data_IF_324481528544
#
_entry.id   IF_324481528544
#
_cell.length_a   1.000
_cell.length_b   1.000
_cell.length_c   1.000
_cell.angle_alpha   90.00
_cell.angle_beta   90.00
_cell.angle_gamma   90.00
#
_symmetry.space_group_name_H-M   'P 1'
#
loop_
_entity.id
_entity.type
_entity.pdbx_description
1 polymer ?
#
# COMPACT_ATOMS: atom_id res chain seq x y z
N UNK A 1 7.59 -28.76 -29.03
CA UNK A 1 8.45 -29.54 -28.05
C UNK A 1 7.74 -28.69 -26.24
N UNK A 2 6.60 -29.06 -25.97
CA UNK A 2 6.61 -28.06 -24.91
C UNK A 2 7.66 -28.32 -23.72
N UNK A 3 8.53 -27.30 -23.24
CA UNK A 3 9.26 -27.61 -22.22
C UNK A 3 9.00 -28.38 -20.79
N UNK A 4 9.51 -29.01 -19.95
CA UNK A 4 9.01 -29.89 -19.32
C UNK A 4 9.79 -29.05 -17.59
N UNK A 5 9.07 -28.53 -17.15
CA UNK A 5 9.77 -28.02 -16.02
C UNK A 5 9.93 -28.29 -14.66
N UNK A 6 9.71 -29.87 -14.72
CA UNK A 6 9.56 -30.49 -13.44
C UNK A 6 11.33 -30.71 -13.34
N UNK A 7 12.04 -30.56 -13.80
CA UNK A 7 13.76 -30.80 -13.16
C UNK A 7 14.59 -29.71 -13.36
N UNK A 8 13.74 -28.22 -14.20
CA UNK A 8 14.47 -27.02 -13.76
C UNK A 8 13.61 -25.90 -14.15
N UNK A 9 13.42 -24.64 -13.50
CA UNK A 9 12.18 -23.44 -13.99
C UNK A 9 12.69 -22.23 -14.85
N UNK A 10 14.34 -22.37 -15.13
CA UNK A 10 14.15 -21.30 -15.92
C UNK A 10 13.93 -21.71 -17.22
N UNK A 11 13.25 -21.07 -18.59
CA UNK A 11 12.84 -21.20 -19.54
C UNK A 11 14.22 -20.59 -20.51
N UNK A 12 14.64 -21.38 -21.36
CA UNK A 12 15.42 -20.97 -22.51
C UNK A 12 15.99 -19.03 -22.56
N UNK A 13 16.68 -18.15 -23.06
CA UNK A 13 16.79 -17.12 -22.96
C UNK A 13 16.11 -16.88 -24.70
N UNK A 14 15.69 -15.56 -24.76
CA UNK A 14 15.25 -15.25 -26.32
C UNK A 14 14.18 -13.88 -25.86
N UNK A 15 13.19 -13.46 -26.77
CA UNK A 15 12.31 -12.04 -27.21
C UNK A 15 11.59 -12.29 -25.89
N UNK A 16 10.98 -11.60 -25.49
CA UNK A 16 10.13 -11.36 -23.83
C UNK A 16 9.10 -11.92 -24.35
N UNK A 17 8.36 -11.80 -25.41
CA UNK A 17 6.95 -13.01 -26.17
C UNK A 17 7.37 -13.88 -26.89
N UNK A 18 8.51 -14.72 -27.02
CA UNK A 18 9.11 -15.69 -27.82
C UNK A 18 8.53 -16.82 -26.98
N UNK A 19 7.22 -17.42 -27.14
CA UNK A 19 7.29 -18.86 -26.73
C UNK A 19 8.46 -20.34 -26.78
N UNK A 20 8.04 -20.27 -25.24
CA UNK A 20 8.56 -21.57 -24.99
C UNK A 20 7.95 -22.87 -24.25
N UNK A 21 6.63 -23.09 -25.15
CA UNK A 21 5.17 -23.59 -24.55
C UNK A 21 4.32 -22.61 -24.17
N UNK A 22 3.73 -22.89 -23.11
CA UNK A 22 2.76 -22.41 -22.57
C UNK A 22 3.47 -21.08 -21.71
N UNK A 23 4.83 -20.74 -21.40
CA UNK A 23 5.37 -20.02 -21.22
C UNK A 23 6.26 -19.01 -21.75
N UNK A 24 6.69 -17.57 -22.03
CA UNK A 24 7.69 -17.54 -22.62
C UNK A 24 9.07 -17.61 -22.31
N UNK A 25 10.07 -16.76 -23.04
CA UNK A 25 11.54 -16.41 -23.22
C UNK A 25 11.82 -16.14 -21.54
N UNK A 26 12.93 -16.07 -20.97
CA UNK A 26 13.30 -15.65 -19.59
C UNK A 26 12.54 -15.95 -18.44
N UNK A 27 11.49 -17.05 -18.57
CA UNK A 27 10.44 -16.84 -17.13
C UNK A 27 11.56 -18.35 -16.31
N UNK A 28 10.56 -18.02 -15.04
CA UNK A 28 11.01 -18.85 -14.07
C UNK A 28 9.70 -19.55 -13.64
N UNK A 29 9.88 -20.96 -13.99
CA UNK A 29 8.37 -21.67 -13.75
C UNK A 29 8.82 -22.75 -12.16
N UNK A 30 8.20 -22.34 -11.27
CA UNK A 30 8.35 -23.33 -10.18
C UNK A 30 7.37 -24.34 -10.13
N UNK A 31 7.88 -25.66 -9.70
CA UNK A 31 7.14 -26.95 -10.51
C UNK A 31 6.46 -26.78 -8.42
N UNK A 32 5.35 -27.97 -9.00
CA UNK A 32 4.33 -28.50 -7.13
C UNK A 32 4.92 -28.44 -6.47
N UNK A 33 6.05 -29.05 -6.62
CA UNK A 33 7.07 -29.51 -4.86
C UNK A 33 7.31 -28.26 -4.35
N UNK A 34 8.12 -27.14 -5.08
CA UNK A 34 8.29 -25.83 -4.53
C UNK A 34 6.92 -25.12 -4.03
N UNK A 35 6.36 -25.29 -4.89
CA UNK A 35 4.85 -24.48 -4.76
C UNK A 35 4.35 -24.72 -3.26
N UNK A 36 3.69 -26.13 -3.00
CA UNK A 36 3.68 -27.18 -2.01
C UNK A 36 4.37 -26.80 -0.64
N UNK A 37 5.89 -26.44 -0.77
CA UNK A 37 6.37 -26.30 0.20
C UNK A 37 6.57 -24.61 1.10
N UNK A 38 6.03 -25.09 2.46
CA UNK A 38 5.42 -24.03 3.06
C UNK A 38 6.62 -23.08 3.35
N UNK A 39 7.44 -23.27 3.20
CA UNK A 39 8.85 -22.16 3.76
C UNK A 39 9.49 -21.74 2.68
N UNK A 40 8.58 -22.06 1.35
CA UNK A 40 9.18 -21.58 0.12
C UNK A 40 7.86 -19.80 -0.53
N UNK A 41 6.67 -20.37 0.54
CA UNK A 41 5.70 -19.82 0.85
C UNK A 41 5.56 -18.08 0.61
N UNK A 42 6.54 -17.68 1.43
CA UNK A 42 6.87 -16.68 1.68
C UNK A 42 7.20 -15.44 0.59
N UNK A 43 7.86 -16.67 0.27
CA UNK A 43 8.67 -15.86 -0.86
C UNK A 43 8.44 -15.70 -2.19
N UNK A 44 7.15 -16.97 -2.73
CA UNK A 44 6.45 -16.66 -3.57
C UNK A 44 5.40 -15.55 -3.64
N UNK A 45 4.50 -15.28 -2.05
CA UNK A 45 3.95 -14.29 -1.79
C UNK A 45 4.36 -12.73 -1.84
N UNK A 46 5.72 -12.79 -1.63
CA UNK A 46 6.47 -11.42 -2.01
C UNK A 46 6.80 -11.30 -3.35
N UNK A 47 6.63 -12.29 -4.18
CA UNK A 47 6.95 -11.94 -5.99
C UNK A 47 5.52 -11.73 -6.52
N UNK A 48 4.60 -12.36 -5.83
CA UNK A 48 2.82 -12.01 -6.53
C UNK A 48 2.55 -10.52 -6.49
N UNK A 49 2.83 -10.18 -5.16
CA UNK A 49 2.55 -8.90 -4.71
C UNK A 49 3.42 -7.89 -5.99
N UNK A 50 4.62 -8.03 -5.73
CA UNK A 50 5.64 -7.25 -6.35
C UNK A 50 5.17 -7.01 -7.72
N UNK A 51 4.67 -8.71 -8.75
CA UNK A 51 4.37 -8.44 -9.96
C UNK A 51 3.10 -7.75 -10.36
N UNK A 52 1.98 -8.17 -9.08
CA UNK A 52 0.91 -7.22 -9.40
C UNK A 52 1.07 -5.83 -9.56
N UNK A 53 1.61 -5.52 -8.99
CA UNK A 53 2.12 -4.18 -8.35
C UNK A 53 2.92 -3.46 -9.99
N UNK A 54 3.36 -4.73 -10.60
CA UNK A 54 4.68 -3.84 -11.58
C UNK A 54 5.85 -3.31 -11.22
N UNK A 55 6.40 -3.88 -9.77
CA UNK A 55 7.74 -3.62 -9.06
C UNK A 55 8.45 -4.62 -8.64
N UNK A 56 8.37 -5.49 -9.40
CA UNK A 56 9.45 -6.98 -9.20
C UNK A 56 10.90 -6.76 -9.56
N UNK A 57 11.15 -5.88 -10.15
CA UNK A 57 12.35 -5.36 -11.04
C UNK A 57 13.18 -4.40 -9.45
N UNK A 58 12.29 -4.54 -8.75
CA UNK A 58 12.80 -3.33 -7.02
C UNK A 58 13.43 -4.76 -5.71
N UNK A 59 12.60 -5.32 -6.16
CA UNK A 59 13.14 -6.84 -4.72
C UNK A 59 14.64 -6.63 -4.60
N UNK A 60 14.50 -6.06 -3.50
CA UNK A 60 16.42 -6.05 -3.19
C UNK A 60 16.49 -7.64 -2.03
N UNK A 61 17.94 -7.78 -2.42
CA UNK A 61 17.74 -9.21 -1.67
C UNK A 61 17.61 -8.91 0.38
N UNK A 62 17.37 -7.94 0.75
CA UNK A 62 16.92 -7.64 2.21
C UNK A 62 15.01 -7.75 2.26
N UNK A 63 14.33 -7.57 1.25
CA UNK A 63 13.19 -7.59 1.09
C UNK A 63 13.41 -9.55 0.84
N UNK A 64 13.92 -10.07 0.43
CA UNK A 64 13.97 -11.83 0.44
C UNK A 64 14.12 -11.86 1.66
N UNK A 65 15.35 -11.73 2.15
CA UNK A 65 15.62 -11.95 3.84
C UNK A 65 14.58 -12.01 4.77
N UNK A 66 14.50 -10.49 4.74
CA UNK A 66 12.80 -10.22 5.37
C UNK A 66 11.81 -11.60 5.80
N UNK A 67 11.27 -12.12 4.37
CA UNK A 67 10.14 -12.74 4.35
C UNK A 67 11.07 -14.36 4.34
N UNK A 68 11.89 -14.83 4.98
CA UNK A 68 12.60 -15.52 5.05
C UNK A 68 13.20 -15.93 6.69
N UNK A 69 13.32 -15.13 6.96
CA UNK A 69 13.84 -14.76 8.36
C UNK A 69 12.80 -15.54 9.34
N UNK A 70 12.99 -16.28 10.27
CA UNK A 70 12.15 -17.61 11.39
C UNK A 70 11.53 -17.12 12.69
N UNK A 71 10.97 -15.78 11.97
CA UNK A 71 9.90 -14.85 12.93
C UNK A 71 8.31 -14.91 12.31
N UNK A 72 7.72 -15.83 12.12
CA UNK A 72 6.22 -16.28 12.02
C UNK A 72 5.41 -15.01 11.93
N UNK A 73 5.36 -14.54 10.78
CA UNK A 73 5.10 -13.35 10.49
C UNK A 73 3.72 -13.42 9.54
N UNK A 74 2.89 -13.88 9.64
CA UNK A 74 1.58 -13.17 8.78
C UNK A 74 2.05 -11.30 8.70
N UNK A 75 2.74 -10.91 7.70
CA UNK A 75 3.23 -9.48 7.44
C UNK A 75 2.55 -9.59 6.02
N UNK A 76 1.74 -8.91 5.74
CA UNK A 76 1.15 -7.96 4.32
C UNK A 76 3.00 -7.77 3.88
N UNK A 77 3.35 -8.09 3.01
CA UNK A 77 4.16 -7.24 2.15
C UNK A 77 3.57 -6.02 1.92
N UNK A 78 4.43 -4.79 2.50
CA UNK A 78 3.44 -3.59 1.38
C UNK A 78 3.78 -3.73 0.86
N UNK A 79 3.06 -3.13 -0.82
CA UNK A 79 3.58 -2.88 -2.08
C UNK A 79 4.54 -2.18 -1.70
N UNK A 80 5.75 -2.40 -2.02
CA UNK A 80 6.87 -0.89 -2.17
C UNK A 80 6.19 -0.08 -3.13
N UNK A 81 5.64 0.97 -3.34
CA UNK A 81 5.70 1.82 -4.46
C UNK A 81 7.10 1.77 -4.68
N UNK A 82 7.54 1.98 -6.45
CA UNK A 82 8.59 2.02 -6.58
C UNK A 82 9.72 2.76 -6.13
N UNK A 83 10.48 1.74 -6.16
CA UNK A 83 12.03 2.30 -5.35
C UNK A 83 12.44 3.61 -5.95
N UNK A 84 12.19 4.37 -5.51
CA UNK A 84 13.58 5.74 -6.05
C UNK A 84 14.52 5.51 -6.02
N UNK A 85 15.14 5.12 -6.98
CA UNK A 85 16.66 5.27 -6.88
C UNK A 85 17.36 5.64 -6.15
N UNK A 86 18.58 4.57 -5.19
CA UNK A 86 19.24 4.98 -4.33
C UNK A 86 20.28 6.13 -4.83
N UNK A 87 19.82 7.05 -4.72
CA UNK A 87 20.47 8.51 -4.62
C UNK A 87 21.27 8.22 -3.55
N UNK A 88 22.77 8.24 -3.02
CA UNK A 88 22.87 8.35 -1.98
C UNK A 88 22.39 9.86 -1.11
N UNK A 89 21.82 10.36 -0.38
CA UNK A 89 21.09 11.21 -0.10
C UNK A 89 22.25 11.50 0.71
N UNK A 90 23.42 12.62 -0.01
CA UNK A 90 23.81 13.88 0.30
C UNK A 90 21.94 14.75 0.40
N UNK A 91 21.53 15.30 1.59
CA UNK A 91 20.74 16.03 1.78
C UNK A 91 20.82 16.98 1.33
N UNK A 92 19.73 16.86 -0.07
CA UNK A 92 19.83 18.02 -0.80
C UNK A 92 19.29 19.33 -0.11
N UNK A 93 20.12 20.34 -0.22
CA UNK A 93 19.38 21.56 0.46
C UNK A 93 17.95 21.77 -0.13
N UNK A 94 17.64 21.93 -0.74
CA UNK A 94 16.28 21.90 -1.36
C UNK A 94 15.03 20.86 -0.56
N UNK A 95 15.27 19.81 -0.21
CA UNK A 95 14.54 19.05 0.20
C UNK A 95 14.93 19.15 1.89
N UNK A 96 15.87 19.93 2.14
CA UNK A 96 15.81 19.82 3.67
C UNK A 96 14.88 21.12 4.02
N UNK A 97 15.53 22.44 3.45
CA UNK A 97 14.44 23.71 3.83
C UNK A 97 13.54 23.02 3.36
N UNK A 98 12.45 22.30 2.56
CA UNK A 98 11.01 21.95 2.49
C UNK A 98 10.91 21.14 3.83
N UNK A 99 11.51 20.30 4.56
CA UNK A 99 11.32 19.69 5.89
C UNK A 99 11.19 20.50 6.76
N UNK A 100 11.56 22.10 6.71
CA UNK A 100 12.25 22.92 8.06
C UNK A 100 10.52 23.48 7.70
N UNK A 101 10.17 23.44 6.52
CA UNK A 101 9.17 24.76 6.46
C UNK A 101 8.08 23.10 6.95
N UNK A 102 7.80 21.77 6.10
CA UNK A 102 6.71 21.47 6.52
C UNK A 102 6.59 21.53 8.16
N UNK A 103 7.66 21.04 8.71
CA UNK A 103 7.97 21.26 10.18
C UNK A 103 6.81 22.86 10.98
N UNK A 104 7.65 23.54 10.50
CA UNK A 104 7.20 25.32 11.33
C UNK A 104 5.24 24.99 10.50
N UNK A 105 5.16 24.58 9.07
CA UNK A 105 3.49 24.55 9.19
C UNK A 105 3.04 23.63 9.91
N UNK A 106 3.38 22.24 10.33
CA UNK A 106 3.18 21.47 11.38
C UNK A 106 3.02 21.89 12.80
N UNK A 107 4.10 22.76 13.23
CA UNK A 107 3.65 23.22 14.60
C UNK A 107 2.80 24.42 14.38
N UNK A 108 2.69 25.35 13.31
CA UNK A 108 1.40 25.99 13.43
C UNK A 108 -0.02 25.28 13.88
N UNK A 109 -0.11 24.20 12.97
CA UNK A 109 -1.43 23.80 13.18
C UNK A 109 -1.26 23.34 14.39
N UNK A 110 -0.70 22.71 14.70
CA UNK A 110 -0.50 21.91 16.44
C UNK A 110 -0.82 23.13 17.26
N UNK A 111 -0.52 24.47 17.17
CA UNK A 111 -0.45 25.17 18.01
C UNK A 111 -2.15 25.94 17.85
N UNK A 112 -2.57 25.90 16.45
CA UNK A 112 -3.95 26.10 16.68
C UNK A 112 -4.77 24.84 17.14
N UNK A 113 -4.66 23.80 16.68
CA UNK A 113 -5.37 22.81 17.38
C UNK A 113 -5.34 22.63 19.08
N UNK A 114 -3.91 22.98 18.99
CA UNK A 114 -4.31 23.25 20.85
C UNK A 114 -4.96 24.29 21.64
N UNK A 115 -5.54 25.24 20.79
CA UNK A 115 -6.60 26.32 20.91
C UNK A 115 -8.09 25.61 20.63
N UNK A 116 -9.01 25.77 21.45
CA UNK A 116 -10.47 25.47 20.89
C UNK A 116 -11.07 26.01 19.96
N UNK A 117 -11.19 25.13 18.87
CA UNK A 117 -12.21 26.19 17.96
C UNK A 117 -13.44 26.21 17.67
N UNK A 118 -13.26 27.43 17.90
CA UNK A 118 -14.45 28.60 18.00
C UNK A 118 -15.34 28.52 16.44
N UNK A 119 -16.45 28.06 15.84
CA UNK A 119 -17.74 27.81 15.10
C UNK A 119 -18.12 28.88 15.18
N UNK A 120 -18.38 29.53 14.67
CA UNK A 120 -19.16 31.02 14.45
C UNK A 120 -20.39 30.48 13.28
N UNK A 121 -21.36 30.09 13.56
CA UNK A 121 -22.77 29.48 13.52
C UNK A 121 -23.65 30.76 13.03
N UNK A 122 -24.04 30.66 12.14
CA UNK A 122 -25.38 31.88 11.75
C UNK A 122 -26.59 31.39 12.62
N UNK A 123 -27.37 32.51 13.33
CA UNK A 123 -28.41 31.68 14.43
C UNK A 123 -29.26 31.34 13.21
N UNK A 124 -29.75 32.14 12.39
CA UNK A 124 -30.61 31.96 11.02
C UNK A 124 -30.33 31.86 9.77
N UNK A 125 -31.07 31.46 8.79
CA UNK A 125 -30.27 31.28 7.66
C UNK A 125 -29.68 29.68 7.17
N UNK A 126 -29.50 29.25 5.37
CA UNK A 126 -29.46 27.83 5.83
C UNK A 126 -28.20 27.79 6.24
N UNK A 127 -27.87 26.19 7.12
CA UNK A 127 -26.85 25.44 7.91
C UNK A 127 -26.86 26.56 9.21
N UNK A 128 -27.66 27.20 9.57
CA UNK A 128 -27.47 27.88 11.54
C UNK A 128 -28.45 26.69 11.86
N UNK A 129 -28.23 27.35 13.50
CA UNK A 129 -28.43 26.93 14.78
C UNK A 129 -30.13 26.39 14.39
N UNK A 130 -30.77 27.76 13.80
CA UNK A 130 -31.96 26.96 13.98
C UNK A 130 -32.81 25.97 13.21
N UNK A 131 -32.57 25.97 11.88
CA UNK A 131 -31.86 24.70 10.84
C UNK A 131 -32.21 23.19 11.56
N UNK A 132 -30.87 23.63 12.24
CA UNK A 132 -30.02 21.94 13.12
C UNK A 132 -31.35 21.79 14.30
N UNK A 133 -31.45 22.43 14.39
CA UNK A 133 -32.34 22.35 15.88
C UNK A 133 -33.62 21.51 16.04
N UNK A 134 -34.29 22.24 14.21
CA UNK A 134 -35.85 21.73 13.87
C UNK A 134 -35.75 20.39 13.13
N UNK A 135 -34.28 19.87 12.85
CA UNK A 135 -33.70 18.60 11.86
C UNK A 135 -33.77 17.75 12.75
N UNK A 136 -33.22 18.09 14.07
CA UNK A 136 -33.03 16.79 14.80
C UNK A 136 -34.65 16.60 15.75
N UNK A 137 -35.79 18.12 16.02
CA UNK A 137 -36.45 17.19 16.79
C UNK A 137 -37.50 16.45 15.88
N UNK A 138 -37.10 16.87 14.28
CA UNK A 138 -38.42 16.06 12.88
C UNK A 138 -37.35 14.54 13.45
N UNK A 139 -36.43 14.00 13.44
CA UNK A 139 -35.33 12.97 13.71
C UNK A 139 -36.18 12.23 15.39
N UNK A 140 -36.21 13.31 15.94
CA UNK A 140 -36.36 12.46 17.03
C UNK A 140 -37.98 12.11 17.63
N UNK A 141 -38.56 13.21 16.41
CA UNK A 141 -40.31 12.66 16.33
C UNK A 141 -40.42 11.29 15.82
N UNK A 142 -39.87 11.04 14.63
CA UNK A 142 -39.79 10.29 13.39
C UNK A 142 -39.15 8.46 14.22
N UNK A 143 -38.43 9.04 15.17
CA UNK A 143 -37.85 7.96 16.16
C UNK A 143 -39.45 7.32 17.11
N UNK A 144 -39.86 8.36 17.59
CA UNK A 144 -40.96 7.91 18.19
C UNK A 144 -42.40 7.55 17.80
N UNK A 145 -42.57 7.65 16.41
CA UNK A 145 -43.58 7.26 15.87
C UNK A 145 -43.79 5.59 15.25
N UNK A 146 -42.38 5.12 15.57
CA UNK A 146 -41.71 4.04 15.03
C UNK A 146 -41.93 2.89 16.82
N UNK A 147 -42.40 3.65 17.70
CA UNK A 147 -42.05 2.87 18.78
C UNK A 147 -43.83 2.59 18.96
N UNK A 148 -44.73 2.74 18.51
CA UNK A 148 -46.36 2.31 18.50
C UNK A 148 -46.74 1.07 17.87
#
# INVERSE_FOLDING_TARGET
MVGNFYTGGYTSPGDWDQPQGIVHSNEFVANRFAVANPNLRPIFDAIDVAQRSGNVGNLTAEDIAAVTGSGKSTRTVPAKAPAASATTTANDPAMVAMLIECTRVLRKLKNRLDDPLVAETYVTGKRGINQAQKEYQKLNNNKSRNKQ
#
